data_IF_432055347194
#
_entry.id   IF_432055347194
#
_cell.length_a   1.000
_cell.length_b   1.000
_cell.length_c   1.000
_cell.angle_alpha   90.00
_cell.angle_beta   90.00
_cell.angle_gamma   90.00
#
_symmetry.space_group_name_H-M   'P 1'
#
loop_
_entity.id
_entity.type
_entity.pdbx_description
1 polymer ?
#
# COMPACT_ATOMS: atom_id res chain seq x y z
N UNK A 1 10.54 0.43 -26.18
CA UNK A 1 10.45 0.90 -26.52
C UNK A 1 12.05 1.83 -26.73
N UNK A 2 12.25 2.23 -28.20
CA UNK A 2 14.06 2.52 -28.31
C UNK A 2 14.44 3.99 -27.99
N UNK A 3 13.73 4.87 -28.00
CA UNK A 3 13.84 6.10 -27.32
C UNK A 3 12.76 6.84 -26.91
N UNK A 4 12.88 8.06 -26.32
CA UNK A 4 11.93 8.49 -25.69
C UNK A 4 10.30 9.13 -26.89
N UNK A 5 10.56 9.42 -28.37
CA UNK A 5 9.84 9.70 -29.36
C UNK A 5 8.84 8.33 -28.99
N UNK A 6 9.44 7.10 -29.11
CA UNK A 6 9.02 5.64 -29.34
C UNK A 6 7.97 5.50 -27.83
N UNK A 7 8.48 5.93 -26.97
CA UNK A 7 7.98 6.11 -25.56
C UNK A 7 6.74 7.18 -25.11
N UNK A 8 6.82 8.18 -25.85
CA UNK A 8 6.10 9.18 -25.77
C UNK A 8 4.27 8.94 -26.78
N UNK A 9 4.75 8.58 -27.40
CA UNK A 9 3.53 8.09 -28.99
C UNK A 9 3.08 7.01 -28.49
N UNK A 10 3.77 5.49 -27.72
CA UNK A 10 2.50 5.37 -27.17
C UNK A 10 2.15 5.27 -25.74
N UNK A 11 2.59 6.26 -24.84
CA UNK A 11 2.40 6.57 -23.70
C UNK A 11 0.66 7.60 -24.30
N UNK A 12 1.02 8.13 -25.45
CA UNK A 12 -0.35 8.57 -25.79
C UNK A 12 -1.35 7.88 -26.07
N UNK A 13 -1.10 6.51 -27.27
CA UNK A 13 -1.80 5.65 -27.29
C UNK A 13 -2.49 4.94 -26.09
N UNK A 14 -1.48 4.60 -25.17
CA UNK A 14 -1.86 4.17 -23.90
C UNK A 14 -2.85 4.61 -22.78
N UNK A 15 -2.85 5.79 -22.75
CA UNK A 15 -3.32 6.72 -22.02
C UNK A 15 -5.00 6.85 -22.17
N UNK A 16 -5.34 6.58 -23.04
CA UNK A 16 -7.18 6.64 -23.35
C UNK A 16 -8.00 5.24 -23.34
N UNK A 17 -6.83 4.02 -23.39
CA UNK A 17 -6.97 2.94 -23.54
C UNK A 17 -6.69 2.56 -22.02
N UNK A 18 -5.74 2.35 -21.19
CA UNK A 18 -5.54 1.42 -19.77
C UNK A 18 -6.45 2.18 -18.83
N UNK A 19 -6.60 1.43 -17.66
CA UNK A 19 -7.09 2.11 -15.90
C UNK A 19 -5.94 3.56 -15.95
N UNK A 20 -6.67 4.48 -15.58
CA UNK A 20 -5.71 5.51 -15.29
C UNK A 20 -4.14 5.23 -13.98
N UNK A 21 -5.15 4.49 -13.31
CA UNK A 21 -4.02 4.69 -12.09
C UNK A 21 -3.07 3.76 -12.63
N UNK A 22 -3.56 2.35 -13.44
CA UNK A 22 -2.54 1.31 -14.35
C UNK A 22 -1.55 2.25 -14.91
N UNK A 23 -1.46 3.01 -15.54
CA UNK A 23 -0.96 4.02 -16.45
C UNK A 23 -0.29 4.86 -15.87
N UNK A 24 -1.05 5.39 -15.34
CA UNK A 24 0.01 6.51 -14.10
C UNK A 24 1.31 5.69 -13.28
N UNK A 25 1.09 4.53 -12.85
CA UNK A 25 1.75 3.40 -12.26
C UNK A 25 3.16 3.36 -12.96
N UNK A 26 2.44 2.47 -14.05
CA UNK A 26 3.69 2.16 -14.86
C UNK A 26 4.30 2.99 -15.77
N UNK A 27 3.59 4.23 -16.32
CA UNK A 27 4.55 5.29 -16.81
C UNK A 27 5.35 6.07 -15.54
N UNK A 28 5.04 6.03 -14.53
CA UNK A 28 6.03 6.78 -13.90
C UNK A 28 7.14 5.63 -12.91
N UNK A 29 7.16 4.41 -12.92
CA UNK A 29 8.17 3.55 -12.47
C UNK A 29 9.08 3.35 -14.22
N UNK A 30 8.39 3.58 -15.27
CA UNK A 30 9.02 3.36 -16.43
C UNK A 30 10.55 4.99 -16.79
N UNK A 31 9.46 5.78 -15.77
CA UNK A 31 10.27 7.49 -16.01
C UNK A 31 11.51 7.35 -15.56
N UNK A 32 10.97 6.61 -13.92
CA UNK A 32 12.43 6.71 -12.92
C UNK A 32 13.26 5.80 -13.35
N UNK A 33 13.02 4.85 -13.95
CA UNK A 33 14.08 3.93 -14.53
C UNK A 33 15.10 3.63 -15.84
N UNK A 34 14.39 4.09 -16.98
CA UNK A 34 14.93 4.85 -18.22
C UNK A 34 15.99 5.57 -17.80
N UNK A 35 17.07 5.15 -18.86
CA UNK A 35 18.61 6.05 -18.68
C UNK A 35 18.12 7.08 -19.56
N UNK A 36 17.35 7.44 -20.41
CA UNK A 36 16.90 8.70 -20.83
C UNK A 36 16.22 9.30 -20.27
N UNK A 37 15.78 9.01 -19.42
CA UNK A 37 14.63 9.76 -18.70
C UNK A 37 14.97 10.34 -17.31
N UNK A 38 16.09 9.97 -16.96
CA UNK A 38 16.70 10.26 -15.21
C UNK A 38 16.12 11.60 -14.63
N UNK A 39 16.00 13.09 -15.60
CA UNK A 39 16.58 13.93 -15.06
C UNK A 39 15.10 14.73 -15.41
N UNK A 40 14.19 13.75 -15.89
CA UNK A 40 12.72 14.03 -15.71
C UNK A 40 12.09 14.34 -14.50
N UNK A 41 11.10 15.65 -14.37
CA UNK A 41 10.18 15.32 -13.12
C UNK A 41 8.68 15.05 -13.14
N UNK A 42 8.96 13.40 -12.10
CA UNK A 42 7.77 13.35 -11.87
C UNK A 42 6.25 14.09 -11.24
N UNK A 43 5.16 14.39 -11.54
CA UNK A 43 4.52 15.30 -11.44
C UNK A 43 3.80 14.14 -10.05
N UNK A 44 3.40 15.44 -9.02
CA UNK A 44 3.37 14.80 -7.70
C UNK A 44 1.52 14.04 -7.79
N UNK A 45 1.64 13.02 -7.03
CA UNK A 45 0.66 11.71 -6.66
C UNK A 45 -0.34 12.86 -6.15
N UNK A 46 -0.52 13.59 -5.42
CA UNK A 46 -1.49 14.33 -4.88
C UNK A 46 -1.85 15.14 -6.07
N UNK A 47 -1.34 15.46 -6.45
CA UNK A 47 -1.91 16.41 -7.73
C UNK A 47 -2.11 15.72 -9.21
N UNK A 48 -2.66 14.62 -9.26
CA UNK A 48 -2.81 13.24 -9.98
C UNK A 48 -4.23 12.98 -9.92
N UNK A 49 -4.11 12.68 -8.37
CA UNK A 49 -5.22 11.64 -8.22
C UNK A 49 -5.43 12.20 -6.20
N UNK A 50 -6.05 13.81 -6.22
CA UNK A 50 -6.04 14.30 -4.66
C UNK A 50 -7.20 13.35 -4.37
N UNK A 51 -8.10 12.53 -4.89
CA UNK A 51 -9.37 11.66 -4.46
C UNK A 51 -8.93 10.70 -3.04
N UNK A 52 -7.71 10.20 -3.89
CA UNK A 52 -6.61 9.54 -2.32
C UNK A 52 -6.55 9.94 -1.17
N UNK A 53 -6.21 11.80 -0.93
CA UNK A 53 -5.73 11.85 -0.10
C UNK A 53 -6.44 13.05 0.64
N UNK A 54 -7.85 12.87 0.48
CA UNK A 54 -8.77 14.01 0.70
C UNK A 54 -9.93 13.76 1.45
N UNK A 55 -11.07 14.66 2.16
CA UNK A 55 -12.41 13.64 2.52
C UNK A 55 -13.12 13.90 0.90
N UNK A 56 -13.99 13.27 0.18
CA UNK A 56 -15.06 13.36 -1.04
C UNK A 56 -15.74 14.60 -1.19
N UNK A 57 -16.06 15.13 0.27
CA UNK A 57 -16.85 16.36 0.28
C UNK A 57 -16.44 17.54 -0.37
N UNK A 58 -15.23 17.62 -0.05
CA UNK A 58 -14.51 18.61 -0.59
C UNK A 58 -14.34 19.06 -2.10
N UNK A 59 -14.60 17.92 -3.29
CA UNK A 59 -14.41 17.87 -4.18
C UNK A 59 -15.91 18.80 -4.52
N UNK A 60 -16.98 18.45 -3.89
CA UNK A 60 -18.09 19.15 -4.57
C UNK A 60 -17.49 20.87 -4.56
N UNK A 61 -17.10 21.11 -3.20
CA UNK A 61 -17.13 22.73 -3.01
C UNK A 61 -15.75 22.82 -4.68
N UNK A 62 -14.95 22.19 -4.95
CA UNK A 62 -13.90 22.55 -6.09
C UNK A 62 -14.37 22.80 -7.13
N UNK A 63 -15.28 21.65 -7.33
CA UNK A 63 -16.08 21.42 -8.63
C UNK A 63 -16.89 23.45 -8.62
N UNK A 64 -17.37 23.52 -8.04
CA UNK A 64 -18.19 24.85 -7.77
C UNK A 64 -17.32 26.08 -7.77
N UNK A 65 -16.33 26.12 -7.28
CA UNK A 65 -15.34 27.28 -7.25
C UNK A 65 -14.82 27.03 -8.23
N UNK A 66 -14.47 26.24 -9.16
CA UNK A 66 -13.63 26.18 -10.42
C UNK A 66 -14.65 26.71 -11.68
N UNK A 67 -16.01 26.27 -11.66
CA UNK A 67 -16.88 26.35 -12.62
C UNK A 67 -17.35 28.40 -12.17
N UNK A 68 -17.47 28.31 -11.23
CA UNK A 68 -18.25 29.90 -10.90
C UNK A 68 -17.19 30.84 -10.62
N UNK A 69 -15.91 30.84 -9.57
CA UNK A 69 -15.14 31.82 -9.53
C UNK A 69 -14.01 32.16 -10.67
N UNK A 70 -13.56 32.99 -11.36
CA UNK A 70 -13.07 33.64 -11.97
C UNK A 70 -11.05 32.78 -11.73
N UNK A 71 -10.73 32.66 -12.71
CA UNK A 71 -8.88 32.36 -12.13
C UNK A 71 -8.30 33.79 -11.58
N UNK A 72 -7.00 33.04 -10.58
CA UNK A 72 -7.38 34.67 -10.02
C UNK A 72 -7.82 35.14 -8.66
N UNK A 73 -9.07 35.18 -8.48
CA UNK A 73 -10.10 35.07 -7.16
C UNK A 73 -10.52 33.85 -6.90
N UNK A 74 -10.05 32.78 -6.97
CA UNK A 74 -10.83 31.80 -6.27
C UNK A 74 -9.89 31.41 -4.78
N UNK A 75 -10.67 31.26 -3.75
CA UNK A 75 -10.36 30.59 -2.37
C UNK A 75 -10.03 29.39 -2.07
N UNK A 76 -8.77 29.08 -1.17
CA UNK A 76 -8.49 27.65 -1.18
C UNK A 76 -9.72 27.65 -0.22
N UNK A 77 -9.56 25.95 -0.27
CA UNK A 77 -11.24 25.01 0.18
C UNK A 77 -10.61 24.59 1.22
N UNK A 78 -11.24 24.52 2.60
CA UNK A 78 -10.35 24.37 3.47
C UNK A 78 -11.22 22.71 3.98
N UNK A 79 -9.65 21.65 3.92
CA UNK A 79 -10.45 20.42 4.39
C UNK A 79 -10.39 20.21 6.21
N UNK A 80 -11.65 19.86 6.24
CA UNK A 80 -11.79 19.46 7.77
C UNK A 80 -11.10 18.96 8.84
N UNK A 81 -10.68 18.78 9.38
CA UNK A 81 -9.73 18.32 10.53
C UNK A 81 -10.58 16.71 11.20
N UNK A 82 -11.76 16.90 11.54
CA UNK A 82 -12.40 16.09 11.83
C UNK A 82 -13.72 15.48 11.10
N UNK A 83 -12.79 14.49 9.58
CA UNK A 83 -13.62 13.93 9.22
C UNK A 83 -14.11 12.47 8.82
N UNK A 84 -13.18 11.30 9.00
CA UNK A 84 -12.93 10.50 9.18
C UNK A 84 -14.09 9.83 10.69
N UNK A 85 -13.56 10.44 11.44
CA UNK A 85 -14.21 10.23 12.88
C UNK A 85 -14.16 11.86 13.60
N UNK A 86 -14.90 11.16 15.01
CA UNK A 86 -14.34 12.04 15.87
C UNK A 86 -13.63 11.97 17.19
N UNK A 87 -13.77 13.08 18.38
CA UNK A 87 -13.41 12.34 19.27
C UNK A 87 -13.67 11.86 20.28
N UNK A 88 -15.06 10.89 20.19
CA UNK A 88 -15.56 9.68 20.54
C UNK A 88 -14.84 8.45 20.31
N UNK A 89 -13.83 8.53 19.22
CA UNK A 89 -12.83 7.52 18.61
C UNK A 89 -11.84 7.68 19.18
N UNK A 90 -11.23 6.67 20.04
CA UNK A 90 -10.16 7.13 20.53
C UNK A 90 -8.74 7.01 19.60
N UNK A 91 -8.88 6.01 18.91
CA UNK A 91 -8.01 6.22 17.62
C UNK A 91 -7.80 7.14 16.59
N UNK A 92 -9.10 8.07 17.15
CA UNK A 92 -9.22 9.38 16.38
C UNK A 92 -7.85 10.29 16.40
N UNK A 93 -7.62 10.69 17.78
CA UNK A 93 -6.34 11.52 18.29
C UNK A 93 -5.49 11.31 17.55
N UNK A 94 -4.86 10.10 16.42
CA UNK A 94 -3.81 10.21 15.81
C UNK A 94 -4.00 10.23 14.20
N UNK A 95 -5.36 10.71 13.69
CA UNK A 95 -5.69 11.57 12.08
C UNK A 95 -4.55 12.44 11.61
N UNK A 96 -4.21 13.26 12.67
CA UNK A 96 -3.03 14.27 11.96
C UNK A 96 -1.54 13.22 11.56
N UNK A 97 -1.42 11.93 12.25
CA UNK A 97 -0.15 11.29 11.56
C UNK A 97 -0.73 10.13 10.33
N UNK A 98 -1.56 9.41 10.71
CA UNK A 98 -2.39 8.69 9.79
C UNK A 98 -2.76 9.10 8.37
N UNK A 99 -3.91 10.60 8.81
CA UNK A 99 -4.26 10.73 7.35
C UNK A 99 -3.33 11.85 6.84
N UNK A 100 -2.21 12.16 7.32
CA UNK A 100 -1.38 13.10 6.92
C UNK A 100 -0.73 13.05 5.34
N UNK A 101 -1.04 13.58 3.99
CA UNK A 101 -0.74 13.94 2.76
C UNK A 101 0.75 13.22 2.85
N UNK A 102 1.72 13.94 3.58
CA UNK A 102 3.09 13.89 3.20
C UNK A 102 3.55 12.38 3.89
N UNK A 103 2.72 12.03 4.76
CA UNK A 103 3.49 10.49 5.26
C UNK A 103 2.85 9.72 4.20
N UNK A 104 1.69 9.67 3.56
CA UNK A 104 1.19 8.68 2.94
C UNK A 104 1.43 8.49 1.69
N UNK A 105 2.14 10.14 1.20
CA UNK A 105 2.74 10.07 -0.27
C UNK A 105 4.18 9.93 0.10
N UNK A 106 4.59 9.57 1.14
CA UNK A 106 6.35 9.06 1.66
C UNK A 106 6.18 7.49 1.22
N UNK A 107 5.26 6.92 1.57
CA UNK A 107 4.95 5.50 1.66
C UNK A 107 4.78 5.32 0.23
N UNK A 108 3.91 5.76 -0.39
CA UNK A 108 3.47 5.56 -1.41
C UNK A 108 4.94 5.74 -3.02
N UNK A 109 5.79 6.79 -2.51
CA UNK A 109 7.25 6.93 -3.25
C UNK A 109 7.86 5.79 -3.12
N UNK A 110 7.94 5.57 -1.40
CA UNK A 110 9.03 4.62 -1.29
C UNK A 110 8.46 3.05 -2.06
N UNK A 111 7.06 2.83 -2.44
CA UNK A 111 6.93 1.22 -3.02
C UNK A 111 7.00 1.70 -4.55
N UNK A 112 7.11 3.13 -5.11
CA UNK A 112 7.06 3.08 -6.59
C UNK A 112 8.82 2.92 -6.36
N UNK A 113 9.78 3.35 -6.00
CA UNK A 113 11.08 3.13 -5.90
C UNK A 113 11.42 1.79 -5.78
N UNK A 114 11.40 1.40 -5.02
CA UNK A 114 11.66 -0.24 -4.43
C UNK A 114 10.10 -1.40 -4.82
N UNK A 115 9.61 -1.26 -6.00
CA UNK A 115 8.34 -2.16 -6.52
C UNK A 115 8.75 -3.82 -5.70
N UNK A 116 7.79 -4.55 -5.61
CA UNK A 116 8.05 -5.60 -5.00
C UNK A 116 8.35 -6.74 -6.18
N UNK A 117 7.97 -6.11 -7.12
CA UNK A 117 7.08 -7.06 -8.57
C UNK A 117 7.65 -6.37 -9.83
N UNK A 118 8.22 -6.41 -11.05
CA UNK A 118 8.57 -5.92 -12.20
C UNK A 118 9.10 -7.11 -13.26
N UNK A 119 8.64 -6.93 -14.74
CA UNK A 119 9.00 -7.36 -15.57
C UNK A 119 10.68 -7.94 -15.33
N UNK A 120 11.36 -6.66 -15.17
CA UNK A 120 12.88 -7.22 -15.25
C UNK A 120 13.14 -6.64 -13.66
N UNK A 121 13.86 -7.99 -13.19
CA UNK A 121 14.69 -8.21 -12.27
C UNK A 121 14.93 -7.33 -11.65
N UNK A 122 16.16 -6.44 -12.46
CA UNK A 122 16.54 -5.42 -12.22
C UNK A 122 16.16 -3.91 -11.72
N UNK A 123 14.66 -4.29 -11.91
CA UNK A 123 13.74 -2.73 -11.14
C UNK A 123 13.58 -3.05 -10.13
N UNK A 124 13.58 -4.46 -9.69
CA UNK A 124 13.35 -4.89 -8.03
C UNK A 124 14.67 -4.90 -7.32
N UNK A 125 15.31 -5.41 -7.80
CA UNK A 125 17.14 -5.49 -7.21
C UNK A 125 17.76 -4.77 -6.80
N UNK A 126 17.26 -3.66 -5.98
CA UNK A 126 18.03 -2.85 -5.30
C UNK A 126 19.14 -3.37 -4.02
N UNK A 127 19.96 -2.34 -3.98
CA UNK A 127 20.84 -2.79 -3.15
C UNK A 127 20.04 -2.55 -1.65
N UNK A 128 20.17 -3.77 -0.80
CA UNK A 128 19.54 -3.80 0.28
C UNK A 128 18.04 -3.43 0.50
N UNK A 129 17.57 -3.67 -0.32
CA UNK A 129 15.98 -3.10 -0.36
C UNK A 129 15.15 -4.01 0.05
N UNK A 130 15.29 -5.51 0.53
CA UNK A 130 15.10 -6.57 1.50
C UNK A 130 15.27 -5.54 2.98
N UNK A 131 16.15 -5.13 3.45
CA UNK A 131 16.34 -4.58 4.67
C UNK A 131 15.64 -3.20 4.77
N UNK A 132 15.61 -2.14 3.86
CA UNK A 132 15.16 -1.41 3.64
C UNK A 132 13.59 -1.03 3.96
N UNK A 133 13.33 -2.64 3.55
CA UNK A 133 11.57 -2.86 3.49
C UNK A 133 11.77 -2.83 4.91
N UNK A 134 12.39 -3.60 5.61
CA UNK A 134 11.92 -3.99 7.21
C UNK A 134 12.41 -2.17 7.91
N UNK A 135 13.70 -1.96 7.79
CA UNK A 135 13.69 -0.23 8.65
C UNK A 135 13.02 0.43 8.39
N UNK A 136 13.08 0.90 6.57
CA UNK A 136 11.34 1.80 6.59
C UNK A 136 10.33 1.37 7.22
N UNK A 137 9.57 0.63 7.66
CA UNK A 137 8.07 0.24 8.51
C UNK A 137 8.78 0.50 9.62
N UNK A 138 9.77 -0.57 10.33
CA UNK A 138 10.00 0.15 11.84
C UNK A 138 10.03 1.07 11.76
N UNK A 139 10.87 2.24 11.06
CA UNK A 139 10.70 3.20 11.95
C UNK A 139 9.36 4.37 11.60
N UNK A 140 8.48 4.04 10.65
CA UNK A 140 7.17 4.35 10.95
C UNK A 140 6.28 3.89 12.01
N UNK A 141 6.42 2.31 12.17
CA UNK A 141 5.84 1.78 13.93
C UNK A 141 6.73 2.48 15.05
N UNK A 142 7.56 3.09 14.92
CA UNK A 142 8.30 3.55 16.26
C UNK A 142 7.98 4.80 16.09
N UNK A 143 7.84 5.60 15.50
CA UNK A 143 7.19 7.21 15.03
C UNK A 143 6.04 7.09 15.05
N UNK A 144 4.86 6.16 15.13
CA UNK A 144 3.73 5.78 15.51
C UNK A 144 3.38 5.62 16.86
N UNK A 145 4.19 4.84 17.31
CA UNK A 145 3.90 4.29 19.09
C UNK A 145 4.52 5.32 19.61
N UNK A 146 5.30 6.92 19.10
CA UNK A 146 5.67 7.89 19.95
C UNK A 146 4.61 9.16 19.94
N UNK A 147 3.73 8.99 18.89
CA UNK A 147 2.52 9.70 18.48
C UNK A 147 1.69 9.18 19.53
N UNK A 148 1.45 7.57 19.76
CA UNK A 148 0.48 6.89 20.52
C UNK A 148 0.44 7.23 21.86
N UNK A 149 1.90 7.36 21.89
CA UNK A 149 2.56 7.64 23.67
C UNK A 149 2.14 9.42 24.54
N UNK A 150 2.45 9.97 23.01
CA UNK A 150 1.62 11.19 23.33
C UNK A 150 0.57 12.09 23.40
N UNK A 151 -0.40 10.86 22.65
CA UNK A 151 -1.45 10.96 22.85
C UNK A 151 -2.64 10.42 23.79
N UNK A 152 -1.89 9.65 24.81
CA UNK A 152 -2.25 8.88 25.86
C UNK A 152 -3.18 7.72 25.71
N UNK A 153 -2.16 7.10 24.47
CA UNK A 153 -2.80 6.02 23.78
C UNK A 153 -1.42 4.67 23.96
N UNK A 154 -1.62 3.34 24.45
CA UNK A 154 -1.00 2.47 24.45
C UNK A 154 -0.16 2.28 23.11
N UNK A 155 1.24 1.62 23.30
CA UNK A 155 1.70 0.42 22.53
C UNK A 155 0.91 0.11 21.31
N UNK A 156 0.67 0.06 19.76
CA UNK A 156 -0.16 -0.38 19.10
C UNK A 156 -0.07 -2.06 19.06
N UNK A 157 -1.08 -2.52 19.26
CA UNK A 157 -1.27 -3.96 19.32
C UNK A 157 -0.77 -4.31 18.11
N UNK A 158 0.08 -5.84 18.33
CA UNK A 158 -0.07 -6.53 16.94
C UNK A 158 -0.72 -7.26 17.23
N UNK A 159 -1.30 -7.69 15.62
CA UNK A 159 -2.52 -8.63 15.24
C UNK A 159 -1.50 -10.22 14.74
N UNK A 160 -1.68 -10.58 15.67
CA UNK A 160 -1.03 -11.95 16.04
C UNK A 160 -1.63 -13.32 15.32
N UNK A 161 -3.08 -12.93 15.72
CA UNK A 161 -3.88 -14.25 16.03
C UNK A 161 -4.86 -13.53 14.78
N UNK A 162 -4.60 -13.94 14.01
CA UNK A 162 -5.74 -13.94 12.26
C UNK A 162 -6.97 -14.33 12.70
N UNK A 163 -7.10 -14.92 13.05
CA UNK A 163 -8.63 -15.65 13.75
C UNK A 163 -9.80 -14.49 14.94
N UNK A 164 -8.70 -14.01 15.46
CA UNK A 164 -9.79 -12.85 16.70
C UNK A 164 -9.74 -11.44 15.55
N UNK A 165 -11.12 -11.14 16.12
CA UNK A 165 -12.03 -9.44 15.36
C UNK A 165 -10.85 -8.63 15.93
N UNK A 166 -10.96 -7.85 14.36
CA UNK A 166 -10.19 -6.48 14.45
C UNK A 166 -11.11 -5.53 15.18
N UNK A 167 -10.49 -5.35 16.32
CA UNK A 167 -11.13 -4.28 17.27
C UNK A 167 -11.36 -3.24 16.59
N UNK A 168 -10.63 -2.48 15.85
CA UNK A 168 -10.68 -1.38 15.29
C UNK A 168 -11.15 -0.54 13.90
N UNK A 169 -12.72 -0.31 13.68
CA UNK A 169 -13.21 -0.06 12.75
C UNK A 169 -12.38 1.48 12.20
N UNK A 170 -12.57 1.49 10.82
CA UNK A 170 -12.33 2.98 10.25
C UNK A 170 -13.06 3.09 9.00
N UNK A 171 -13.22 4.17 8.77
CA UNK A 171 -14.72 4.89 7.57
C UNK A 171 -13.48 5.83 6.88
N UNK A 172 -12.76 5.57 5.67
CA UNK A 172 -12.49 6.60 4.82
C UNK A 172 -12.89 8.11 4.25
N UNK A 173 -14.18 8.24 4.08
CA UNK A 173 -14.63 8.88 3.54
C UNK A 173 -13.96 9.65 2.22
N UNK A 174 -13.39 8.51 1.56
CA UNK A 174 -12.62 9.15 0.38
C UNK A 174 -13.99 8.32 -0.67
N UNK A 175 -13.36 8.89 -1.63
CA UNK A 175 -13.96 8.88 -3.40
C UNK A 175 -13.44 8.62 -4.06
N UNK A 176 -13.44 7.37 -5.18
CA UNK A 176 -12.23 7.01 -6.36
C UNK A 176 -12.67 7.64 -7.50
N UNK A 177 -12.30 8.84 -7.70
CA UNK A 177 -13.06 9.83 -8.76
C UNK A 177 -12.98 8.69 -10.11
N UNK A 178 -11.87 7.64 -10.44
CA UNK A 178 -11.78 6.89 -11.81
C UNK A 178 -12.71 5.70 -11.38
N UNK A 179 -12.90 5.68 -10.13
CA UNK A 179 -14.03 4.31 -10.26
C UNK A 179 -14.61 4.44 -9.97
N UNK A 180 -15.58 6.19 -9.54
CA UNK A 180 -16.96 6.41 -9.48
C UNK A 180 -17.34 5.76 -8.75
N UNK A 181 -16.71 5.05 -6.95
CA UNK A 181 -17.10 4.48 -5.87
C UNK A 181 -16.44 5.10 -4.78
N UNK A 182 -16.96 4.98 -3.66
CA UNK A 182 -16.83 5.15 -2.49
C UNK A 182 -15.47 4.23 -1.64
N UNK A 183 -14.82 5.04 -1.20
CA UNK A 183 -13.62 3.51 -0.73
C UNK A 183 -14.78 2.92 0.39
N UNK A 184 -14.68 1.29 0.01
CA UNK A 184 -15.15 0.84 1.89
C UNK A 184 -14.82 1.14 2.90
N UNK A 185 -15.29 1.12 3.73
CA UNK A 185 -15.24 1.30 5.71
C UNK A 185 -15.06 -0.29 5.97
N UNK A 186 -14.37 -0.57 6.69
CA UNK A 186 -14.20 -1.61 7.97
C UNK A 186 -14.90 -1.44 9.47
N UNK A 187 -15.57 -2.04 9.31
CA UNK A 187 -16.55 -2.24 10.99
C UNK A 187 -15.79 -2.30 11.77
N UNK A 188 -16.12 -2.10 13.26
CA UNK A 188 -15.47 -2.79 14.37
C UNK A 188 -15.42 -3.96 14.79
N UNK A 189 -14.54 -4.89 14.91
CA UNK A 189 -15.05 -6.49 15.05
C UNK A 189 -14.76 -7.09 13.87
N UNK A 190 -14.41 -6.89 12.63
CA UNK A 190 -14.32 -7.35 11.49
C UNK A 190 -13.50 -8.67 11.47
N UNK A 191 -13.90 -9.67 11.78
CA UNK A 191 -12.98 -10.84 11.24
C UNK A 191 -12.66 -11.23 9.62
N UNK A 192 -11.26 -11.51 9.65
CA UNK A 192 -10.58 -11.99 8.07
C UNK A 192 -11.39 -12.97 7.87
N UNK A 193 -11.87 -13.69 6.41
CA UNK A 193 -12.32 -14.51 5.94
C UNK A 193 -11.68 -14.91 4.99
N UNK A 194 -11.68 -16.22 4.68
CA UNK A 194 -10.84 -17.12 3.29
C UNK A 194 -11.64 -16.21 1.96
N UNK A 195 -10.51 -15.61 1.21
CA UNK A 195 -10.76 -15.05 0.03
C UNK A 195 -11.18 -15.80 -0.79
N UNK A 196 -11.95 -15.91 -2.07
CA UNK A 196 -12.58 -16.39 -3.18
C UNK A 196 -13.23 -15.43 -4.54
N UNK A 197 -11.81 -14.85 -5.04
CA UNK A 197 -12.64 -13.93 -5.88
C UNK A 197 -11.86 -13.90 -7.17
N UNK A 198 -12.56 -15.05 -8.18
CA UNK A 198 -12.08 -15.01 -9.10
C UNK A 198 -11.62 -13.69 -10.28
N UNK A 199 -12.44 -12.61 -10.35
CA UNK A 199 -11.96 -11.92 -10.77
C UNK A 199 -11.00 -11.17 -10.49
N UNK A 200 -10.78 -10.89 -9.55
CA UNK A 200 -9.27 -10.46 -8.94
C UNK A 200 -8.44 -11.37 -8.73
N UNK A 201 -8.40 -12.50 -9.51
CA UNK A 201 -7.50 -13.77 -9.07
C UNK A 201 -7.21 -14.33 -8.36
N UNK A 202 -7.83 -14.53 -6.64
CA UNK A 202 -7.63 -14.56 -5.32
C UNK A 202 -7.94 -15.48 -4.86
N UNK A 203 -7.67 -16.48 -4.73
CA UNK A 203 -8.20 -17.60 -3.94
C UNK A 203 -7.30 -18.15 -2.63
N UNK A 204 -7.68 -17.78 -1.48
CA UNK A 204 -6.59 -18.06 -0.31
C UNK A 204 -7.27 -18.62 0.72
N UNK A 205 -6.94 -19.22 1.63
CA UNK A 205 -7.08 -19.56 2.72
C UNK A 205 -6.59 -18.76 3.81
N UNK A 206 -7.58 -18.32 4.67
CA UNK A 206 -6.72 -17.71 6.35
C UNK A 206 -5.76 -18.71 6.78
N UNK A 207 -5.93 -19.81 6.78
CA UNK A 207 -4.68 -21.19 7.61
C UNK A 207 -3.59 -20.74 6.57
N UNK A 208 -3.17 -20.37 5.06
CA UNK A 208 -2.61 -20.50 4.33
C UNK A 208 -1.63 -19.21 4.80
N UNK A 209 -1.73 -17.87 5.40
CA UNK A 209 -0.99 -17.16 6.32
C UNK A 209 -0.72 -17.54 7.66
N UNK A 210 -1.16 -18.55 8.31
CA UNK A 210 -0.79 -19.17 9.57
C UNK A 210 0.16 -19.90 8.87
N UNK A 211 0.34 -20.67 8.22
CA UNK A 211 1.50 -21.65 7.95
C UNK A 211 2.46 -20.87 7.33
N UNK A 212 2.64 -20.02 6.76
CA UNK A 212 3.92 -18.88 6.50
C UNK A 212 4.45 -18.43 7.83
N UNK A 213 3.33 -17.67 8.63
CA UNK A 213 4.14 -17.28 10.18
C UNK A 213 4.68 -18.36 10.46
N UNK A 214 4.48 -19.68 10.78
CA UNK A 214 5.40 -21.06 11.23
C UNK A 214 6.47 -21.32 10.75
N UNK A 215 6.61 -21.11 8.92
CA UNK A 215 7.91 -21.00 8.85
C UNK A 215 8.81 -20.18 8.59
N UNK A 216 7.82 -19.26 8.88
CA UNK A 216 9.52 -17.66 9.56
C UNK A 216 9.91 -18.15 10.70
N UNK A 217 8.65 -18.96 11.53
CA UNK A 217 9.72 -18.84 13.16
C UNK A 217 10.54 -19.63 12.55
N UNK A 218 10.16 -20.70 12.07
CA UNK A 218 10.83 -21.86 11.95
C UNK A 218 12.45 -21.63 11.33
N UNK A 219 12.36 -21.10 10.20
CA UNK A 219 13.32 -20.21 9.03
C UNK A 219 14.51 -19.49 10.22
N UNK A 220 13.39 -18.68 11.02
CA UNK A 220 14.60 -17.92 11.63
C UNK A 220 15.08 -18.83 13.31
N UNK A 221 14.27 -19.90 13.76
CA UNK A 221 15.17 -20.30 14.68
C UNK A 221 16.53 -21.34 13.78
N UNK A 222 16.38 -22.03 13.19
CA UNK A 222 17.42 -22.52 11.98
C UNK A 222 18.29 -22.06 11.65
N UNK A 223 18.21 -20.26 11.52
CA UNK A 223 19.11 -19.69 10.94
C UNK A 223 19.46 -19.87 9.67
N UNK A 224 19.02 -20.20 8.72
CA UNK A 224 19.08 -20.32 7.45
C UNK A 224 17.73 -20.56 6.34
N UNK A 225 17.40 -19.73 5.25
CA UNK A 225 16.62 -19.80 4.58
C UNK A 225 16.45 -20.75 3.49
N UNK A 226 16.17 -21.44 2.53
CA UNK A 226 16.33 -22.54 1.67
C UNK A 226 15.42 -22.26 0.59
N UNK A 227 16.52 -21.90 -1.05
CA UNK A 227 15.99 -21.38 -1.67
C UNK A 227 15.13 -22.92 -2.91
N UNK A 228 15.21 -22.36 -3.97
CA UNK A 228 13.99 -23.37 -4.93
C UNK A 228 14.71 -24.40 -5.05
N UNK A 229 15.82 -24.34 -5.17
CA UNK A 229 16.87 -26.04 -5.41
C UNK A 229 17.75 -26.62 -4.07
N UNK A 230 16.65 -26.65 -2.83
CA UNK A 230 17.16 -26.79 -1.89
C UNK A 230 18.63 -26.17 -0.84
N UNK A 231 19.02 -25.58 -1.64
CA UNK A 231 20.94 -24.79 -0.72
C UNK A 231 20.11 -24.02 0.20
N UNK A 232 20.72 -24.17 1.14
CA UNK A 232 20.83 -23.20 2.61
C UNK A 232 21.53 -21.94 2.36
N UNK A 233 20.51 -20.95 2.42
CA UNK A 233 21.07 -19.69 2.57
C UNK A 233 21.73 -19.00 3.95
N UNK A 234 22.50 -18.53 4.71
CA UNK A 234 22.62 -18.05 6.09
C UNK A 234 21.24 -16.85 6.35
N UNK A 235 20.82 -17.04 7.22
CA UNK A 235 20.51 -15.64 7.94
C UNK A 235 21.56 -15.23 8.40
N UNK A 236 22.93 -14.65 8.20
CA UNK A 236 23.23 -14.02 8.92
C UNK A 236 23.53 -12.43 9.28
N UNK A 237 24.08 -11.58 10.26
CA UNK A 237 24.53 -10.29 10.63
C UNK A 237 24.13 -9.54 9.75
N UNK A 238 24.76 -9.84 8.15
CA UNK A 238 25.32 -8.45 7.39
C UNK A 238 24.10 -8.33 6.44
N UNK A 239 23.98 -9.77 5.80
CA UNK A 239 22.41 -9.56 4.82
C UNK A 239 21.43 -10.55 5.19
N UNK A 240 20.96 -11.65 6.45
CA UNK A 240 20.11 -11.97 7.22
C UNK A 240 18.75 -11.52 7.23
N UNK A 241 18.41 -9.97 7.61
CA UNK A 241 17.56 -9.24 7.41
C UNK A 241 17.21 -9.22 5.88
N UNK A 242 17.79 -8.68 5.25
CA UNK A 242 17.59 -8.26 3.77
C UNK A 242 16.99 -9.55 2.70
N UNK A 243 17.72 -10.77 3.27
CA UNK A 243 17.05 -11.95 2.70
C UNK A 243 15.37 -12.09 3.44
N UNK A 244 15.39 -12.21 4.82
CA UNK A 244 13.95 -11.87 5.38
C UNK A 244 13.45 -10.26 5.16
N UNK A 245 13.70 -9.46 4.53
CA UNK A 245 12.83 -8.48 4.39
C UNK A 245 12.02 -8.92 3.03
N UNK A 246 13.13 -9.44 2.10
CA UNK A 246 12.17 -10.17 0.69
C UNK A 246 11.63 -11.22 0.48
N UNK A 247 11.60 -11.87 1.69
CA UNK A 247 10.86 -13.38 2.06
C UNK A 247 9.50 -12.93 2.48
N UNK A 248 9.38 -11.97 3.55
CA UNK A 248 8.37 -11.37 4.08
C UNK A 248 7.57 -10.54 3.55
N UNK A 249 7.72 -9.48 2.92
CA UNK A 249 7.40 -8.88 1.79
C UNK A 249 6.28 -9.28 0.92
N UNK A 250 6.03 -10.19 0.12
CA UNK A 250 7.48 -11.03 -0.51
C UNK A 250 7.72 -10.05 -1.95
N UNK A 251 9.26 -10.48 -2.72
CA UNK A 251 9.67 -10.02 -3.81
C UNK A 251 10.42 -10.76 -3.97
N UNK A 252 10.24 -10.65 -5.59
CA UNK A 252 10.62 -11.50 -6.63
C UNK A 252 12.28 -11.98 -6.60
N UNK A 253 12.55 -11.24 -5.42
CA UNK A 253 14.04 -11.69 -4.95
C UNK A 253 13.92 -12.49 -3.23
N UNK A 254 12.84 -12.73 -3.16
CA UNK A 254 12.73 -14.02 -2.08
C UNK A 254 12.80 -15.51 -2.65
N UNK A 255 14.22 -15.85 -2.25
CA UNK A 255 14.93 -17.39 -2.61
C UNK A 255 14.04 -17.95 -2.79
N UNK A 256 12.67 -18.38 -1.94
CA UNK A 256 11.46 -19.24 -2.20
C UNK A 256 10.11 -18.83 -1.90
N UNK A 257 9.49 -18.19 -2.67
CA UNK A 257 7.86 -17.46 -2.30
C UNK A 257 7.02 -18.97 -2.20
N UNK A 258 7.58 -20.01 -3.22
CA UNK A 258 6.62 -21.31 -2.74
C UNK A 258 6.50 -21.70 -1.35
N UNK A 259 7.50 -21.81 -0.76
CA UNK A 259 8.01 -22.11 0.73
C UNK A 259 7.34 -20.87 1.50
N UNK A 260 7.92 -19.70 0.97
CA UNK A 260 7.50 -18.66 2.20
C UNK A 260 6.02 -17.75 2.25
N UNK A 261 5.70 -17.82 0.69
CA UNK A 261 4.54 -17.08 0.30
C UNK A 261 5.20 -15.60 0.45
N UNK A 262 3.57 -15.08 0.77
CA UNK A 262 3.84 -13.53 0.56
C UNK A 262 2.80 -12.89 1.45
N UNK A 263 3.48 -12.93 2.60
CA UNK A 263 2.84 -13.11 4.06
C UNK A 263 2.37 -11.74 3.94
N UNK A 264 3.09 -10.69 3.77
CA UNK A 264 2.77 -9.50 4.01
C UNK A 264 1.91 -8.34 3.12
N UNK A 265 1.75 -8.42 1.89
CA UNK A 265 0.81 -8.16 0.94
C UNK A 265 -0.36 -9.27 0.75
N UNK A 266 0.05 -10.36 1.11
CA UNK A 266 -1.67 -11.05 1.62
C UNK A 266 -1.92 -10.31 2.80
N UNK A 267 -1.43 -10.10 4.19
CA UNK A 267 -2.06 -9.54 5.40
C UNK A 267 -2.99 -8.72 4.47
N UNK A 268 -2.32 -7.61 3.67
CA UNK A 268 -3.06 -6.21 2.87
C UNK A 268 -4.07 -6.95 2.18
N UNK A 269 -4.47 -7.68 1.78
CA UNK A 269 -5.44 -8.00 0.52
C UNK A 269 -6.75 -8.77 1.54
N UNK A 270 -6.46 -9.66 2.63
CA UNK A 270 -7.26 -9.81 3.39
C UNK A 270 -8.04 -9.04 4.28
N UNK A 271 -6.96 -8.01 4.84
CA UNK A 271 -7.67 -7.16 5.47
C UNK A 271 -8.42 -5.95 4.22
N UNK A 272 -7.98 -5.82 3.14
CA UNK A 272 -9.00 -4.77 2.47
C UNK A 272 -10.37 -5.63 1.85
N UNK A 273 -10.11 -6.79 1.35
CA UNK A 273 -11.50 -7.24 0.96
C UNK A 273 -12.22 -7.83 2.26
N UNK A 274 -12.03 -7.82 3.42
CA UNK A 274 -12.82 -8.62 4.75
C UNK A 274 -14.48 -8.05 4.53
N UNK A 275 -14.83 -7.21 4.29
CA UNK A 275 -16.07 -6.59 3.70
C UNK A 275 -17.20 -7.69 2.61
N UNK A 276 -16.20 -7.96 1.77
CA UNK A 276 -17.00 -8.68 0.57
C UNK A 276 -15.49 -9.72 -0.13
N UNK A 277 -15.55 -10.46 0.86
CA UNK A 277 -14.14 -12.03 0.45
C UNK A 277 -14.24 -12.84 -0.14
N UNK A 278 -15.57 -12.70 -1.14
CA UNK A 278 -16.38 -13.72 -2.14
C UNK A 278 -16.49 -12.68 -3.58
N UNK A 279 -16.46 -11.72 -3.60
CA UNK A 279 -17.15 -10.41 -4.54
C UNK A 279 -18.56 -10.88 -4.49
N UNK A 280 -19.50 -11.48 -4.03
CA UNK A 280 -21.01 -11.61 -3.93
C UNK A 280 -21.46 -10.37 -3.59
N UNK A 281 -20.99 -9.27 -2.98
CA UNK A 281 -21.44 -7.72 -3.18
C UNK A 281 -20.63 -6.69 -4.43
N UNK A 282 -19.77 -7.07 -4.84
CA UNK A 282 -19.35 -6.36 -6.53
C UNK A 282 -18.36 -5.08 -5.84
N UNK A 283 -17.76 -5.37 -4.41
CA UNK A 283 -17.33 -4.31 -3.50
C UNK A 283 -15.82 -4.54 -4.31
N UNK A 284 -15.40 -3.11 -4.09
CA UNK A 284 -13.50 -2.90 -4.11
C UNK A 284 -12.92 -3.52 -3.34
N UNK A 285 -11.38 -3.29 -2.85
CA UNK A 285 -11.21 -3.19 -1.59
C UNK A 285 -11.18 -2.25 -0.72
N UNK A 286 -10.84 -1.99 0.34
CA UNK A 286 -10.73 -1.00 1.20
C UNK A 286 -9.22 -0.27 1.17
N UNK A 287 -9.01 0.66 2.43
CA UNK A 287 -7.78 1.54 2.03
C UNK A 287 -6.52 0.78 2.15
N UNK A 288 -6.95 -0.37 2.78
CA UNK A 288 -5.91 -1.13 3.07
C UNK A 288 -5.08 -2.09 1.59
N UNK A 289 -5.78 -2.04 0.58
CA UNK A 289 -5.50 -2.44 -0.35
C UNK A 289 -4.65 -1.88 -1.31
N UNK A 290 -4.31 -0.07 -1.06
CA UNK A 290 -3.90 0.75 -1.59
C UNK A 290 -2.29 1.49 -1.13
N UNK A 291 -1.16 1.23 -1.73
CA UNK A 291 -0.03 1.61 -1.34
C UNK A 291 0.42 3.46 -0.91
N UNK A 292 -0.60 4.10 -1.51
CA UNK A 292 -0.78 5.62 -0.85
C UNK A 292 -1.57 5.75 0.43
N UNK A 293 -2.27 4.37 0.88
CA UNK A 293 -2.94 4.61 1.77
C UNK A 293 -2.89 3.78 3.05
N UNK A 294 -1.89 3.99 4.39
CA UNK A 294 -1.09 3.45 4.97
C UNK A 294 -2.24 2.98 6.43
#
# INVERSE_FOLDING_TARGET
MRNTDDLLSVAVYARDRLNPYLFNYALSVALLHRPDTKDLPIPNFVETFPDKFVDSKVFASVREEAAIVPVGSRRPIVIPRDYTASDLEEEHRLWYYREDIGINLHHWHWHLVYPFEANNRSIVDKDRRGELFYYMHQQLMARYNFERFSNRLKRVARFNNLREPIAEGYFPKMDSLVASRAWPGRAAGTKLKDLNRDLDQVKMDVSTLERWVDRFYETIHQGFAVDTQGNRIPLDDNRGIDVLGNMMESSILSPNRQLYGDLHNMGHVFISYCHDPDHRHLESFGVMGFFANW
#
